data_IF_688919523689
#
_entry.id   IF_688919523689
#
_cell.length_a   1.000
_cell.length_b   1.000
_cell.length_c   1.000
_cell.angle_alpha   90.00
_cell.angle_beta   90.00
_cell.angle_gamma   90.00
#
_symmetry.space_group_name_H-M   'P 1'
#
loop_
_entity.id
_entity.type
_entity.pdbx_description
1 polymer ?
#
# COMPACT_ATOMS: atom_id res chain seq x y z
N UNK A 1 20.02 10.69 -21.27
CA UNK A 1 20.33 10.66 -19.94
C UNK A 1 19.32 10.24 -19.45
N UNK A 2 19.42 9.52 -18.76
CA UNK A 2 18.69 7.93 -18.44
C UNK A 2 17.53 8.41 -17.14
N UNK A 3 16.17 8.50 -17.86
CA UNK A 3 15.27 7.85 -16.70
C UNK A 3 15.30 6.67 -16.20
N UNK A 4 15.69 6.09 -15.02
CA UNK A 4 15.61 5.38 -14.26
C UNK A 4 15.01 4.76 -13.31
N UNK A 5 13.68 4.21 -13.38
CA UNK A 5 12.62 3.63 -12.32
C UNK A 5 14.34 2.75 -11.61
N UNK A 6 14.46 2.59 -10.56
CA UNK A 6 15.08 2.07 -9.84
C UNK A 6 14.49 0.78 -9.26
N UNK A 7 13.64 0.11 -9.81
CA UNK A 7 13.49 -0.99 -9.21
C UNK A 7 14.64 -1.60 -8.41
N UNK A 8 14.91 -1.75 -7.62
CA UNK A 8 15.63 -2.40 -6.66
C UNK A 8 15.47 -3.97 -6.83
N UNK A 9 16.03 -4.35 -7.17
CA UNK A 9 15.87 -6.34 -7.18
C UNK A 9 17.36 -6.76 -6.78
N UNK A 10 16.95 -6.71 -5.51
CA UNK A 10 18.49 -7.57 -4.79
C UNK A 10 18.39 -9.10 -4.83
N UNK A 11 19.67 -9.15 -5.32
CA UNK A 11 19.57 -10.51 -5.40
C UNK A 11 19.83 -11.23 -4.12
N UNK A 12 18.70 -11.80 -4.02
CA UNK A 12 18.22 -13.21 -2.70
C UNK A 12 17.95 -14.44 -3.36
N UNK A 13 18.73 -15.52 -3.61
CA UNK A 13 17.92 -16.77 -4.00
C UNK A 13 16.80 -16.93 -3.27
N UNK A 14 15.37 -16.72 -3.34
CA UNK A 14 14.08 -16.56 -3.04
C UNK A 14 13.07 -17.30 -3.69
N UNK A 15 12.32 -18.37 -2.80
CA UNK A 15 11.79 -19.48 -3.71
C UNK A 15 10.40 -18.97 -4.14
N UNK A 16 9.55 -19.33 -4.89
CA UNK A 16 8.22 -18.34 -5.24
C UNK A 16 7.57 -18.35 -3.99
N UNK A 17 6.81 -17.04 -4.04
CA UNK A 17 5.75 -17.36 -2.91
C UNK A 17 4.82 -18.23 -3.31
N UNK A 18 4.58 -19.15 -1.95
CA UNK A 18 3.52 -19.97 -2.22
C UNK A 18 1.66 -19.91 -1.71
N UNK A 19 0.97 -19.96 -2.55
CA UNK A 19 -0.33 -19.54 -1.63
C UNK A 19 -0.75 -20.12 -0.46
N UNK A 20 -1.43 -19.21 0.31
CA UNK A 20 -1.53 -19.80 1.54
C UNK A 20 -2.20 -21.15 1.94
N UNK A 21 -2.87 -21.54 2.70
CA UNK A 21 -3.30 -23.16 2.61
C UNK A 21 -4.66 -23.24 2.92
N UNK A 22 -5.10 -21.63 2.53
CA UNK A 22 -6.59 -22.29 2.98
C UNK A 22 -7.28 -20.86 3.56
N UNK A 23 -8.68 -20.81 3.52
CA UNK A 23 -9.26 -19.72 4.41
C UNK A 23 -8.48 -19.91 5.91
N UNK A 24 -7.91 -18.62 6.50
CA UNK A 24 -7.91 -18.63 8.10
C UNK A 24 -9.30 -19.00 9.28
N UNK A 25 -8.61 -19.59 9.97
CA UNK A 25 -9.66 -19.68 11.08
C UNK A 25 -9.80 -18.07 11.78
N UNK A 26 -10.44 -17.14 11.27
CA UNK A 26 -11.49 -15.94 11.71
C UNK A 26 -11.81 -16.10 13.17
N UNK A 27 -12.39 -17.72 13.83
CA UNK A 27 -13.63 -17.51 14.69
C UNK A 27 -13.20 -16.87 15.91
N UNK A 28 -12.07 -16.56 16.03
CA UNK A 28 -11.65 -15.65 17.68
C UNK A 28 -11.44 -14.44 17.21
N UNK A 29 -11.57 -14.39 16.39
CA UNK A 29 -11.12 -12.27 15.85
C UNK A 29 -11.91 -11.63 16.52
N UNK A 30 -11.26 -10.57 17.18
CA UNK A 30 -12.07 -9.29 17.29
C UNK A 30 -12.85 -8.30 16.55
N UNK A 31 -12.42 -8.20 15.20
CA UNK A 31 -12.81 -7.95 14.23
C UNK A 31 -13.07 -8.57 13.37
N UNK A 32 -14.28 -9.23 12.46
CA UNK A 32 -14.96 -9.91 11.56
C UNK A 32 -13.64 -9.25 10.22
N UNK A 33 -13.67 -10.34 9.26
CA UNK A 33 -13.14 -10.46 8.24
C UNK A 33 -13.98 -9.12 7.16
N UNK A 34 -13.42 -8.22 6.44
CA UNK A 34 -13.74 -7.32 5.55
C UNK A 34 -12.85 -7.36 4.10
N UNK A 35 -13.61 -7.51 3.27
CA UNK A 35 -15.48 -7.01 3.44
C UNK A 35 -16.50 -8.46 3.83
N UNK A 36 -17.36 -8.11 4.65
CA UNK A 36 -17.51 -9.24 5.54
C UNK A 36 -18.27 -10.03 4.45
N UNK A 37 -18.02 -11.71 5.31
CA UNK A 37 -18.69 -12.70 4.60
C UNK A 37 -20.63 -12.77 5.30
N UNK A 38 -21.13 -13.60 4.35
CA UNK A 38 -22.49 -13.89 4.24
C UNK A 38 -22.00 -15.19 4.59
N UNK A 39 -21.33 -16.19 4.28
CA UNK A 39 -20.96 -17.34 4.55
C UNK A 39 -19.77 -17.69 3.86
N UNK A 40 -18.99 -18.12 4.97
CA UNK A 40 -17.35 -18.99 4.47
C UNK A 40 -17.09 -20.10 3.30
N UNK A 41 -18.42 -20.43 2.74
CA UNK A 41 -18.82 -21.24 2.01
C UNK A 41 -19.34 -20.60 0.52
N UNK A 42 -20.05 -19.05 0.46
CA UNK A 42 -20.30 -18.56 -0.78
C UNK A 42 -19.13 -17.94 -1.57
N UNK A 43 -19.50 -18.20 -2.84
CA UNK A 43 -18.39 -17.99 -3.86
C UNK A 43 -18.29 -17.01 -3.54
N UNK A 44 -16.35 -16.26 -3.57
CA UNK A 44 -16.04 -14.78 -3.14
C UNK A 44 -16.26 -14.06 -4.37
N UNK A 45 -17.64 -13.43 -4.18
CA UNK A 45 -17.70 -12.23 -5.32
C UNK A 45 -17.03 -10.73 -4.84
N UNK A 46 -15.97 -10.78 -3.72
CA UNK A 46 -15.61 -9.31 -3.22
C UNK A 46 -13.90 -9.47 -3.27
N UNK A 47 -13.61 -10.74 -3.69
CA UNK A 47 -12.34 -10.82 -3.92
C UNK A 47 -11.19 -10.66 -2.36
N UNK A 48 -10.29 -10.23 -2.25
CA UNK A 48 -9.60 -10.13 -1.30
C UNK A 48 -9.93 -9.78 0.35
N UNK A 49 -9.64 -10.18 1.28
CA UNK A 49 -10.15 -10.01 2.94
C UNK A 49 -9.23 -9.51 3.46
N UNK A 50 -9.31 -8.41 4.60
CA UNK A 50 -8.50 -8.09 5.95
C UNK A 50 -9.12 -9.21 6.81
N UNK A 51 -8.26 -9.91 7.38
CA UNK A 51 -8.47 -10.42 9.05
C UNK A 51 -7.10 -10.47 9.66
N UNK A 52 -7.41 -11.22 11.02
CA UNK A 52 -6.71 -11.70 12.00
C UNK A 52 -5.99 -10.19 12.52
N UNK A 53 -6.88 -9.30 12.75
CA UNK A 53 -6.77 -7.85 12.78
C UNK A 53 -6.03 -7.61 14.17
N UNK A 54 -4.27 -7.26 14.34
CA UNK A 54 -3.61 -7.76 15.74
C UNK A 54 -3.34 -6.25 16.29
N UNK A 55 -3.46 -5.79 16.92
CA UNK A 55 -2.99 -4.24 17.94
C UNK A 55 -3.74 -3.11 17.75
N UNK A 56 -4.75 -3.70 16.77
CA UNK A 56 -5.95 -2.75 16.57
C UNK A 56 -6.74 -2.72 17.62
N UNK A 57 -7.53 -1.55 17.59
CA UNK A 57 -8.65 -1.07 18.58
C UNK A 57 -9.51 -2.57 17.70
N UNK A 58 -11.20 -2.95 19.03
CA UNK A 58 -11.88 -3.78 18.45
C UNK A 58 -13.07 -3.51 17.13
N UNK A 59 -13.62 -4.28 17.14
CA UNK A 59 -14.82 -4.06 15.81
C UNK A 59 -15.76 -2.46 16.28
N UNK A 60 -15.72 -1.96 15.06
CA UNK A 60 -16.20 -0.35 15.76
C UNK A 60 -15.31 0.30 16.15
N UNK A 61 -14.20 0.03 16.46
CA UNK A 61 -13.00 1.21 16.71
C UNK A 61 -12.56 2.35 15.48
N UNK A 62 -11.68 3.78 15.62
CA UNK A 62 -11.79 4.04 14.70
C UNK A 62 -10.58 3.54 13.70
N UNK A 63 -9.33 3.08 13.88
CA UNK A 63 -8.44 2.59 13.72
C UNK A 63 -9.06 1.13 12.37
N UNK A 64 -9.78 0.71 12.86
CA UNK A 64 -10.57 -0.36 12.54
C UNK A 64 -11.40 -0.18 11.24
N UNK A 65 -12.30 1.25 11.45
CA UNK A 65 -12.73 1.95 10.82
C UNK A 65 -12.09 2.44 9.24
N UNK A 66 -10.89 3.09 9.54
CA UNK A 66 -10.19 4.23 9.29
C UNK A 66 -9.46 3.00 7.67
N UNK A 67 -8.95 2.14 8.46
CA UNK A 67 -8.55 0.90 7.44
C UNK A 67 -9.54 -0.13 6.23
N UNK A 68 -10.76 -0.03 6.89
CA UNK A 68 -11.52 -0.72 6.17
C UNK A 68 -12.30 0.65 4.94
N UNK A 69 -12.62 1.81 5.06
CA UNK A 69 -12.39 2.85 4.32
C UNK A 69 -11.47 2.90 3.54
N UNK A 70 -10.11 2.85 3.66
CA UNK A 70 -8.54 2.92 2.97
C UNK A 70 -8.98 1.89 2.08
N UNK A 71 -9.46 0.98 2.28
CA UNK A 71 -9.76 -0.63 1.33
C UNK A 71 -10.81 -0.35 -0.02
N UNK A 72 -11.75 0.18 1.06
CA UNK A 72 -13.12 0.69 -0.35
C UNK A 72 -12.47 1.55 -1.39
N UNK A 73 -12.04 3.23 -0.89
CA UNK A 73 -11.28 3.80 -1.25
C UNK A 73 -10.30 3.30 -2.08
N UNK A 74 -9.26 2.79 -2.01
CA UNK A 74 -8.51 1.74 -3.08
C UNK A 74 -8.86 1.19 -3.88
N UNK A 75 -9.93 0.41 -3.52
CA UNK A 75 -10.69 0.05 -4.69
C UNK A 75 -11.44 0.99 -5.93
N UNK A 76 -12.06 1.75 -4.85
CA UNK A 76 -13.06 3.12 -5.75
C UNK A 76 -11.57 3.68 -6.82
N UNK A 77 -10.20 3.81 -6.12
CA UNK A 77 -9.54 4.70 -6.90
C UNK A 77 -8.90 3.67 -8.31
N UNK A 78 -8.69 2.59 -8.02
CA UNK A 78 -8.02 1.46 -8.71
C UNK A 78 -8.95 0.79 -9.95
N UNK A 79 -10.63 0.83 -9.63
CA UNK A 79 -11.35 0.40 -10.69
C UNK A 79 -11.94 1.40 -11.53
N UNK A 80 -11.27 2.69 -11.25
CA UNK A 80 -11.03 3.89 -12.32
C UNK A 80 -10.67 3.13 -13.74
N UNK A 81 -11.07 3.32 -14.92
CA UNK A 81 -10.52 2.86 -16.17
C UNK A 81 -9.18 3.81 -16.47
N UNK A 82 -9.39 5.24 -15.56
CA UNK A 82 -8.32 5.94 -16.25
C UNK A 82 -6.55 5.19 -14.89
N UNK A 83 -7.33 4.63 -14.16
CA UNK A 83 -5.69 4.04 -13.43
C UNK A 83 -4.94 2.99 -13.50
N UNK A 84 -6.16 1.70 -14.44
CA UNK A 84 -5.98 0.83 -15.24
C UNK A 84 -5.38 0.56 -16.15
N UNK A 85 -6.47 0.87 -16.98
CA UNK A 85 -6.88 0.20 -18.65
C UNK A 85 -6.66 1.53 -19.74
N UNK A 86 -6.85 2.09 -19.60
CA UNK A 86 -7.26 3.77 -20.12
C UNK A 86 -6.24 4.98 -19.59
N UNK A 87 -5.26 4.77 -18.87
CA UNK A 87 -4.37 5.82 -18.43
C UNK A 87 -4.31 6.71 -19.32
N UNK A 88 -4.31 8.14 -19.10
CA UNK A 88 -4.43 9.11 -20.18
C UNK A 88 -2.49 9.72 -20.03
N UNK A 89 -1.77 8.93 -20.00
CA UNK A 89 -0.42 9.22 -20.36
C UNK A 89 -0.01 10.64 -20.78
N UNK A 90 -0.38 11.58 -21.52
CA UNK A 90 -0.60 12.64 -21.58
C UNK A 90 -1.19 13.73 -20.56
N UNK A 91 -2.02 13.42 -20.27
CA UNK A 91 -2.25 13.89 -18.99
C UNK A 91 -1.40 14.45 -17.64
N UNK A 92 -1.79 15.84 -17.19
CA UNK A 92 -0.60 16.17 -15.71
C UNK A 92 -1.08 15.00 -14.79
N UNK A 93 -2.32 14.62 -14.73
CA UNK A 93 -2.19 13.20 -13.09
C UNK A 93 -1.00 12.59 -13.51
N UNK A 94 -0.65 11.76 -14.66
CA UNK A 94 -0.03 10.69 -15.29
C UNK A 94 1.35 11.18 -15.25
N UNK A 95 1.44 12.20 -15.67
CA UNK A 95 3.06 12.99 -15.98
C UNK A 95 3.14 12.62 -14.34
N UNK A 96 2.83 13.61 -13.47
CA UNK A 96 2.52 13.50 -11.54
C UNK A 96 3.32 12.84 -11.08
N UNK A 97 2.41 11.20 -11.40
CA UNK A 97 2.97 10.23 -10.86
C UNK A 97 3.75 9.39 -11.31
N UNK A 98 3.48 9.07 -12.63
CA UNK A 98 4.38 8.09 -12.98
C UNK A 98 5.22 8.72 -14.21
N UNK A 99 5.75 10.19 -14.16
CA UNK A 99 6.63 10.98 -15.09
C UNK A 99 6.38 10.81 -16.28
N UNK A 100 6.58 12.11 -17.44
CA UNK A 100 6.52 12.38 -18.56
C UNK A 100 6.18 11.25 -19.94
N UNK A 101 5.60 11.17 -20.10
CA UNK A 101 4.86 10.70 -21.52
C UNK A 101 5.71 10.97 -22.82
N UNK A 102 6.48 12.19 -22.84
CA UNK A 102 7.38 12.79 -23.78
C UNK A 102 8.26 12.96 -23.57
N UNK A 103 9.44 13.58 -24.78
CA UNK A 103 10.76 14.37 -24.40
C UNK A 103 12.14 13.33 -24.30
N UNK A 104 13.03 13.72 -23.34
CA UNK A 104 14.47 13.14 -22.63
C UNK A 104 14.06 12.20 -21.80
N UNK A 105 13.08 12.54 -21.24
CA UNK A 105 13.03 11.56 -19.82
C UNK A 105 11.27 10.70 -19.78
N UNK A 106 11.06 10.36 -21.09
CA UNK A 106 10.17 9.63 -21.14
C UNK A 106 10.18 8.44 -20.36
N UNK A 107 9.10 8.22 -20.12
CA UNK A 107 8.56 6.45 -19.51
C UNK A 107 8.47 6.03 -20.96
N UNK A 108 8.80 4.71 -20.65
CA UNK A 108 9.17 3.51 -21.43
C UNK A 108 7.73 2.47 -21.80
N UNK A 109 7.43 2.27 -23.22
CA UNK A 109 5.79 1.72 -23.16
C UNK A 109 6.22 0.44 -22.62
N UNK A 110 6.83 -0.23 -22.02
CA UNK A 110 7.13 -1.17 -21.30
C UNK A 110 6.95 -1.22 -19.89
N UNK A 111 7.81 -0.24 -19.75
CA UNK A 111 7.53 0.25 -17.97
C UNK A 111 5.73 1.03 -17.96
N UNK A 112 5.35 1.76 -18.97
CA UNK A 112 3.68 1.86 -19.16
C UNK A 112 2.92 0.91 -18.75
N UNK A 113 3.27 -0.53 -19.81
CA UNK A 113 2.44 -1.59 -19.62
C UNK A 113 2.51 -2.31 -18.38
N UNK A 114 4.22 -2.05 -17.65
CA UNK A 114 4.20 -2.58 -16.49
C UNK A 114 3.45 -1.61 -14.92
N UNK A 115 3.10 -0.75 -15.13
CA UNK A 115 2.46 0.36 -13.96
C UNK A 115 0.78 0.18 -14.38
N UNK A 116 0.71 -0.07 -15.55
CA UNK A 116 -0.48 -0.76 -15.98
C UNK A 116 -1.68 -2.16 -15.29
N UNK A 117 -0.48 -2.66 -15.70
CA UNK A 117 -0.58 -4.24 -14.72
C UNK A 117 -0.52 -4.20 -13.51
N UNK A 118 0.58 -3.27 -12.89
CA UNK A 118 0.64 -3.34 -11.11
C UNK A 118 -1.13 -2.71 -10.88
N UNK A 119 -1.23 -1.80 -11.10
CA UNK A 119 -2.81 -1.22 -11.44
C UNK A 119 -3.74 -2.23 -10.84
N UNK A 120 -4.04 -2.72 -12.29
CA UNK A 120 -4.71 -4.13 -12.94
C UNK A 120 -4.58 -4.92 -12.10
N UNK A 121 -3.53 -5.41 -11.16
CA UNK A 121 -3.26 -6.56 -10.17
C UNK A 121 -4.26 -5.80 -8.43
N UNK A 122 -3.54 -4.71 -8.52
CA UNK A 122 -4.39 -3.68 -7.22
C UNK A 122 -5.85 -3.86 -7.53
N UNK A 123 -6.61 -3.58 -8.48
CA UNK A 123 -7.87 -3.57 -9.05
C UNK A 123 -8.57 -4.85 -8.54
N UNK A 124 -7.82 -6.03 -9.33
CA UNK A 124 -8.20 -7.38 -8.67
C UNK A 124 -8.04 -8.00 -7.50
N UNK A 125 -7.38 -7.54 -6.65
CA UNK A 125 -7.68 -7.35 -5.22
C UNK A 125 -9.11 -7.65 -4.99
N UNK A 126 -9.73 -6.62 -5.34
CA UNK A 126 -11.59 -6.74 -5.33
C UNK A 126 -11.99 -7.52 -5.86
N UNK A 127 -12.08 -7.97 -7.04
CA UNK A 127 -12.62 -8.82 -7.89
C UNK A 127 -12.26 -9.84 -8.65
N UNK A 128 -12.54 -11.14 -8.65
CA UNK A 128 -12.24 -12.32 -8.87
C UNK A 128 -13.13 -12.59 -9.85
N UNK A 129 -12.61 -11.92 -11.19
CA UNK A 129 -14.04 -12.36 -12.55
C UNK A 129 -13.52 -13.56 -13.67
N UNK A 130 -12.09 -13.85 -13.78
CA UNK A 130 -11.83 -14.69 -14.60
C UNK A 130 -10.44 -16.38 -13.81
N UNK A 131 -11.41 -17.20 -13.04
CA UNK A 131 -11.01 -18.55 -12.70
C UNK A 131 -10.98 -18.38 -11.40
N UNK A 132 -11.48 -19.10 -10.18
CA UNK A 132 -10.99 -19.90 -9.30
C UNK A 132 -9.88 -19.50 -8.47
N UNK A 133 -9.48 -18.42 -8.23
CA UNK A 133 -8.43 -18.15 -7.58
C UNK A 133 -9.08 -18.03 -5.78
N UNK A 134 -8.82 -18.83 -4.78
CA UNK A 134 -9.18 -19.03 -3.84
C UNK A 134 -8.98 -17.56 -2.86
N UNK A 135 -10.13 -17.57 -2.11
CA UNK A 135 -10.50 -15.56 -1.03
C UNK A 135 -9.15 -15.89 -1.05
N UNK A 136 -8.53 -14.61 -1.09
CA UNK A 136 -6.97 -14.20 -1.00
C UNK A 136 -7.19 -13.49 0.68
N UNK A 137 -5.97 -13.41 1.44
CA UNK A 137 -6.31 -12.99 2.71
C UNK A 137 -5.21 -11.86 3.12
N UNK A 138 -5.30 -10.86 3.81
CA UNK A 138 -4.37 -10.08 4.20
C UNK A 138 -4.23 -9.83 5.43
N UNK A 139 -3.29 -10.19 6.39
CA UNK A 139 -3.82 -9.95 7.85
C UNK A 139 -3.56 -8.35 7.93
N UNK A 140 -4.11 -8.03 8.84
CA UNK A 140 -3.95 -6.35 9.12
C UNK A 140 -3.40 -6.03 10.41
N UNK A 141 -2.45 -5.28 10.69
CA UNK A 141 -1.66 -5.18 12.25
C UNK A 141 -1.96 -3.54 12.16
N UNK A 142 -2.10 -3.40 13.78
CA UNK A 142 -2.09 -1.55 13.88
C UNK A 142 -0.83 -1.47 14.69
N UNK A 143 0.06 -0.51 14.83
CA UNK A 143 1.29 0.05 15.80
C UNK A 143 0.64 0.42 17.19
N UNK A 144 -0.13 1.25 16.93
CA UNK A 144 -0.58 2.30 18.25
C UNK A 144 -1.11 1.19 19.52
N UNK A 145 -1.29 0.04 19.66
CA UNK A 145 -2.36 -0.44 20.19
C UNK A 145 -1.60 -0.82 21.68
N UNK A 146 -1.08 -2.26 21.57
CA UNK A 146 -0.92 -3.01 22.80
C UNK A 146 0.90 -3.01 22.36
N UNK A 147 1.91 -2.79 21.32
CA UNK A 147 2.86 -3.35 21.12
C UNK A 147 2.88 -4.37 20.03
N UNK A 148 2.04 -5.63 19.95
CA UNK A 148 1.83 -7.07 19.71
C UNK A 148 1.42 -6.65 18.20
N UNK A 149 1.29 -5.11 17.54
CA UNK A 149 0.71 -5.17 16.14
C UNK A 149 2.19 -4.82 15.42
N UNK A 150 3.36 -4.23 16.24
CA UNK A 150 4.22 -4.15 15.25
C UNK A 150 6.17 -4.66 16.23
N UNK A 151 6.05 -5.99 16.87
CA UNK A 151 7.17 -6.44 17.50
C UNK A 151 8.04 -6.17 17.50
N UNK A 152 8.50 -5.54 15.92
CA UNK A 152 10.10 -5.13 15.50
C UNK A 152 10.21 -3.34 15.57
N UNK A 153 8.82 -2.73 16.32
CA UNK A 153 9.35 -1.77 16.14
C UNK A 153 9.51 -0.72 15.47
N UNK A 154 8.83 -1.13 13.70
CA UNK A 154 9.27 -0.44 12.07
C UNK A 154 8.76 0.62 12.40
N UNK A 155 7.54 1.01 13.13
CA UNK A 155 6.70 2.03 13.13
C UNK A 155 6.91 3.08 14.22
N UNK A 156 8.01 2.51 15.21
CA UNK A 156 9.15 3.57 16.04
C UNK A 156 7.98 4.17 16.98
N UNK A 157 6.70 3.57 17.21
CA UNK A 157 5.95 3.87 18.36
C UNK A 157 5.61 3.13 19.62
N UNK A 158 6.59 2.17 19.71
CA UNK A 158 6.51 1.33 20.46
C UNK A 158 7.05 2.23 22.23
N UNK A 159 6.53 1.90 23.24
CA UNK A 159 6.72 2.64 24.51
C UNK A 159 8.34 2.58 24.48
N UNK A 160 9.13 3.34 24.83
CA UNK A 160 10.76 3.40 24.83
C UNK A 160 10.75 2.80 26.35
N UNK A 161 11.48 1.66 26.53
CA UNK A 161 12.11 1.92 27.98
C UNK A 161 12.53 2.66 28.91
N UNK A 162 12.67 3.91 28.47
CA UNK A 162 13.12 4.68 28.89
C UNK A 162 12.13 6.20 29.31
N UNK A 163 11.36 6.41 30.25
CA UNK A 163 10.24 6.85 30.81
C UNK A 163 10.73 8.84 30.35
N UNK A 164 12.30 8.92 29.89
CA UNK A 164 12.63 10.03 29.52
C UNK A 164 12.92 10.60 28.09
N UNK A 165 12.41 9.27 27.70
CA UNK A 165 12.46 9.52 25.70
C UNK A 165 11.25 10.19 25.17
N UNK A 166 11.38 10.89 24.35
CA UNK A 166 10.34 11.59 23.92
C UNK A 166 9.00 9.94 23.36
N UNK A 167 7.80 10.56 23.66
CA UNK A 167 6.80 9.67 23.61
C UNK A 167 6.16 10.64 22.26
N UNK A 168 6.72 9.77 21.09
CA UNK A 168 6.41 10.39 19.36
C UNK A 168 4.75 9.96 19.25
N UNK A 169 4.07 10.72 19.84
CA UNK A 169 2.08 10.40 19.66
C UNK A 169 1.90 10.05 18.33
N UNK A 170 3.00 10.61 17.24
CA UNK A 170 2.81 10.27 15.97
C UNK A 170 3.24 9.11 15.20
N UNK A 171 3.98 8.55 15.81
CA UNK A 171 5.17 7.25 15.53
C UNK A 171 6.08 8.20 14.75
N UNK A 172 6.80 8.81 14.82
CA UNK A 172 8.34 9.33 14.68
C UNK A 172 9.49 8.30 15.21
N UNK A 173 9.99 7.34 14.50
CA UNK A 173 11.30 6.80 15.33
C UNK A 173 11.76 7.78 16.48
N UNK A 174 12.62 7.32 17.50
CA UNK A 174 12.94 8.08 18.08
C UNK A 174 14.39 8.76 18.27
N UNK A 175 14.97 7.47 16.46
CA UNK A 175 15.75 8.52 16.15
C UNK A 175 16.20 9.63 15.13
N UNK A 176 14.89 9.93 14.63
CA UNK A 176 15.03 11.30 13.60
C UNK A 176 14.73 12.32 14.77
N UNK A 177 15.77 13.55 14.85
CA UNK A 177 15.83 14.59 15.51
C UNK A 177 14.52 15.53 14.70
N UNK A 178 14.02 16.24 16.51
CA UNK A 178 13.40 17.46 16.00
C UNK A 178 13.90 18.27 15.03
N UNK A 179 13.00 18.68 13.55
CA UNK A 179 13.32 19.41 12.63
C UNK A 179 13.49 18.74 11.38
N UNK A 180 13.59 17.35 10.99
CA UNK A 180 13.44 16.65 9.97
C UNK A 180 12.39 16.81 8.97
N UNK A 181 12.10 16.54 8.54
CA UNK A 181 10.95 16.21 7.09
C UNK A 181 9.50 15.33 7.30
N UNK A 182 9.29 15.43 7.44
CA UNK A 182 7.68 14.65 7.53
C UNK A 182 7.69 13.21 6.81
N UNK A 183 8.71 13.46 5.88
CA UNK A 183 9.24 12.52 5.18
C UNK A 183 9.58 11.12 5.27
N UNK A 184 10.07 11.03 6.42
CA UNK A 184 10.88 9.76 7.25
C UNK A 184 9.70 9.06 8.32
N UNK A 185 8.69 9.27 8.09
CA UNK A 185 7.56 8.69 9.13
C UNK A 185 6.96 7.36 8.24
N UNK A 186 7.36 6.63 8.81
CA UNK A 186 6.80 5.23 8.04
C UNK A 186 5.27 5.10 8.50
N UNK A 187 4.51 5.83 7.08
CA UNK A 187 3.39 5.05 7.19
C UNK A 187 1.96 4.08 7.71
N UNK A 188 2.84 3.02 6.65
CA UNK A 188 2.54 1.69 6.52
C UNK A 188 3.82 0.72 6.36
N UNK A 189 3.45 -0.63 6.51
CA UNK A 189 4.66 -1.60 6.02
C UNK A 189 3.96 -2.81 5.55
N UNK A 190 4.37 -3.52 4.54
CA UNK A 190 3.94 -4.90 4.04
C UNK A 190 5.20 -5.73 4.36
N UNK A 191 4.61 -6.99 5.08
CA UNK A 191 5.44 -8.24 5.30
C UNK A 191 4.62 -9.29 4.01
N UNK A 192 5.06 -9.55 2.64
CA UNK A 192 4.71 -9.90 1.83
C UNK A 192 4.45 -11.46 2.08
N UNK A 193 5.68 -12.13 2.76
CA UNK A 193 5.66 -13.98 3.23
C UNK A 193 4.92 -14.09 4.33
N UNK A 194 4.65 -13.27 5.19
CA UNK A 194 4.64 -13.18 7.00
C UNK A 194 5.62 -14.06 7.69
N UNK A 195 6.17 -13.09 8.73
CA UNK A 195 7.25 -13.72 9.45
C UNK A 195 6.93 -15.12 10.11
N UNK A 196 6.98 -16.51 9.67
CA UNK A 196 7.11 -17.77 9.75
C UNK A 196 7.73 -18.02 11.17
N UNK A 197 8.30 -17.61 11.90
CA UNK A 197 8.72 -18.05 13.56
C UNK A 197 8.18 -16.75 14.52
N UNK A 198 6.99 -16.12 14.72
CA UNK A 198 6.12 -15.56 15.50
C UNK A 198 4.73 -16.22 15.91
N UNK A 199 4.09 -16.28 14.59
CA UNK A 199 2.69 -17.13 14.99
C UNK A 199 2.01 -17.75 13.70
N UNK A 200 1.16 -18.80 14.20
CA UNK A 200 0.76 -19.81 13.34
C UNK A 200 0.56 -19.35 11.88
N UNK A 201 -0.15 -18.31 11.91
CA UNK A 201 -0.84 -17.62 11.35
C UNK A 201 0.29 -16.55 9.77
N UNK A 202 1.45 -16.96 10.63
CA UNK A 202 2.55 -16.87 9.54
C UNK A 202 2.58 -16.53 7.96
N UNK A 203 1.32 -17.46 7.41
CA UNK A 203 1.61 -17.88 6.30
C UNK A 203 1.19 -17.18 5.28
N UNK A 204 0.66 -16.10 5.83
CA UNK A 204 0.04 -14.90 5.26
C UNK A 204 0.12 -13.33 4.59
N UNK A 205 0.11 -13.15 3.39
CA UNK A 205 0.36 -11.44 3.54
C UNK A 205 0.09 -10.84 4.64
N UNK A 206 0.94 -9.67 5.38
CA UNK A 206 0.18 -8.45 6.55
C UNK A 206 0.65 -7.23 5.92
N UNK A 207 -0.12 -6.56 6.82
CA UNK A 207 0.07 -5.05 6.20
C UNK A 207 0.33 -4.64 7.55
N UNK A 208 1.18 -3.77 8.02
CA UNK A 208 0.97 -3.03 9.81
C UNK A 208 0.85 -1.61 9.47
N UNK A 209 -0.37 -0.97 9.77
CA UNK A 209 -0.41 0.21 9.99
C UNK A 209 0.00 0.77 11.11
N UNK A 210 0.89 1.95 10.88
CA UNK A 210 1.42 3.01 12.13
C UNK A 210 0.53 4.39 12.05
N UNK A 211 0.98 5.13 13.21
CA UNK A 211 0.33 6.08 13.76
C UNK A 211 0.01 7.19 12.69
N UNK A 212 1.32 7.19 11.54
CA UNK A 212 1.23 8.36 10.95
C UNK A 212 0.02 8.19 9.94
N UNK A 213 -0.52 7.04 9.72
CA UNK A 213 -1.54 6.41 8.52
C UNK A 213 -2.76 7.15 9.61
N UNK A 214 -3.17 6.87 10.60
CA UNK A 214 -4.26 7.38 11.39
C UNK A 214 -4.55 9.05 11.19
N UNK A 215 -3.18 9.27 11.30
CA UNK A 215 -3.03 11.11 10.83
C UNK A 215 -3.44 11.58 9.27
N UNK A 216 -3.28 10.71 8.47
CA UNK A 216 -3.82 11.75 6.91
C UNK A 216 -5.15 11.34 7.01
N UNK A 217 -5.51 11.97 6.10
CA UNK A 217 -6.96 12.31 5.31
C UNK A 217 -7.46 11.30 4.83
N UNK A 218 -9.00 11.03 4.69
CA UNK A 218 -9.67 9.92 3.76
C UNK A 218 -9.82 10.39 2.70
N UNK A 219 -9.77 10.06 1.33
CA UNK A 219 -10.06 10.04 0.26
C UNK A 219 -10.86 11.12 -0.06
N UNK A 220 -12.19 11.27 0.41
CA UNK A 220 -13.10 12.57 0.55
C UNK A 220 -12.89 13.67 1.34
N UNK A 221 -11.87 13.56 2.43
CA UNK A 221 -11.56 14.73 3.43
C UNK A 221 -10.38 15.54 2.44
N UNK A 222 -9.49 14.69 2.11
CA UNK A 222 -8.31 14.79 0.63
C UNK A 222 -9.04 15.51 -0.41
N UNK A 223 -10.10 14.74 -1.03
CA UNK A 223 -10.71 16.12 -2.26
C UNK A 223 -11.66 16.76 -2.09
N UNK A 224 -11.99 17.05 -1.26
CA UNK A 224 -12.67 18.53 -0.38
C UNK A 224 -11.53 19.59 -0.23
N UNK A 225 -10.20 19.27 0.66
CA UNK A 225 -9.59 19.85 1.38
C UNK A 225 -8.85 20.44 0.03
N UNK A 226 -8.84 19.61 -1.23
CA UNK A 226 -7.58 20.06 -2.33
C UNK A 226 -8.92 21.15 -3.64
N UNK A 227 -9.67 20.41 -3.71
CA UNK A 227 -10.73 21.38 -4.02
C UNK A 227 -10.82 23.02 -3.55
N UNK A 228 -10.41 23.19 -2.71
CA UNK A 228 -10.72 24.33 -1.39
C UNK A 228 -9.56 25.46 -2.06
N UNK A 229 -8.81 24.97 -2.67
CA UNK A 229 -7.14 25.52 -3.44
C UNK A 229 -7.90 26.93 -4.06
N UNK A 230 -7.55 27.84 -4.34
CA UNK A 230 -8.08 28.91 -5.37
C UNK A 230 -7.19 29.06 -6.56
N UNK A 231 -5.90 28.38 -6.80
CA UNK A 231 -5.55 28.35 -7.55
C UNK A 231 -5.59 27.10 -8.78
N UNK A 232 -5.71 26.79 -9.59
CA UNK A 232 -6.01 25.89 -10.67
C UNK A 232 -4.75 24.65 -10.56
N UNK A 233 -2.96 25.29 -10.57
CA UNK A 233 -2.07 24.52 -10.11
C UNK A 233 -2.36 23.81 -9.25
N UNK A 234 -2.76 24.42 -8.05
CA UNK A 234 -2.73 23.56 -6.53
C UNK A 234 -3.82 22.40 -6.48
N UNK A 235 -5.31 22.94 -6.74
CA UNK A 235 -5.88 21.88 -7.08
C UNK A 235 -5.86 20.89 -8.57
N UNK A 236 -4.57 21.21 -9.21
CA UNK A 236 -4.20 19.91 -10.36
C UNK A 236 -3.29 19.28 -9.99
N UNK A 237 -2.30 19.64 -8.44
CA UNK A 237 -1.33 19.00 -7.73
C UNK A 237 -1.61 18.23 -6.52
N UNK A 238 -1.60 16.55 -7.33
CA UNK A 238 -1.26 15.35 -6.40
C UNK A 238 -1.31 15.00 -5.08
N UNK A 239 -0.24 16.15 -4.64
CA UNK A 239 0.37 16.30 -3.49
C UNK A 239 -0.95 16.36 -2.49
N UNK A 240 -1.67 17.59 -2.69
CA UNK A 240 -3.04 17.78 -2.22
C UNK A 240 -3.56 16.79 -1.56
N UNK A 241 -3.67 15.65 -2.78
CA UNK A 241 -4.45 14.53 -2.54
C UNK A 241 -4.39 13.45 -1.76
N UNK A 242 -3.18 13.49 -0.67
CA UNK A 242 -2.51 12.64 0.16
C UNK A 242 -3.53 12.48 0.70
N UNK A 243 -3.44 10.77 1.29
CA UNK A 243 -4.55 10.39 2.23
C UNK A 243 -4.09 8.97 1.98
N UNK A 244 -5.21 8.17 3.13
CA UNK A 244 -5.10 6.90 3.47
C UNK A 244 -5.08 6.03 2.40
N UNK A 245 -5.76 6.13 1.47
CA UNK A 245 -6.05 5.38 0.38
C UNK A 245 -4.93 4.82 -0.73
N UNK A 246 -4.41 6.53 -0.73
CA UNK A 246 -3.19 5.85 -1.38
C UNK A 246 -1.95 4.99 -0.70
N UNK A 247 -1.90 5.45 0.94
CA UNK A 247 -1.18 4.65 1.18
C UNK A 247 -1.57 2.87 1.49
N UNK A 248 -3.16 2.67 1.24
CA UNK A 248 -3.14 0.99 0.92
C UNK A 248 -2.55 0.89 -0.41
N UNK A 249 -2.96 1.68 -1.28
CA UNK A 249 -2.23 1.07 -2.78
C UNK A 249 -0.63 0.81 -2.40
N UNK A 250 -0.31 1.76 -2.34
CA UNK A 250 1.49 1.77 -2.03
C UNK A 250 1.40 0.07 -1.41
N UNK A 251 1.42 0.21 -0.43
CA UNK A 251 1.21 -1.23 0.50
C UNK A 251 1.00 -2.79 -0.04
N UNK A 252 -0.10 -2.68 -0.81
CA UNK A 252 -0.78 -3.59 -1.91
C UNK A 252 0.50 -4.04 -2.84
N UNK A 253 0.77 -2.95 -3.38
CA UNK A 253 1.92 -3.10 -4.27
C UNK A 253 3.31 -4.14 -4.16
N UNK A 254 3.07 -4.26 -2.53
CA UNK A 254 4.62 -4.67 -1.74
C UNK A 254 4.24 -6.46 -1.97
N UNK A 255 2.63 -6.66 -1.99
CA UNK A 255 1.97 -7.73 -1.42
C UNK A 255 2.24 -8.75 -3.15
N UNK A 256 3.35 -9.42 -2.87
CA UNK A 256 4.22 -10.48 -4.38
C UNK A 256 3.61 -11.47 -4.91
N UNK A 257 2.52 -11.95 -3.97
CA UNK A 257 1.64 -13.09 -4.62
C UNK A 257 -0.14 -11.97 -5.16
N UNK A 258 -0.32 -11.25 -4.52
CA UNK A 258 -1.59 -10.70 -5.26
C UNK A 258 -0.90 -9.75 -5.85
N UNK A 259 -0.19 -9.31 -6.21
CA UNK A 259 1.04 -8.48 -7.30
C UNK A 259 0.70 -9.75 -8.94
N UNK A 260 1.05 -10.86 -8.31
CA UNK A 260 1.62 -11.84 -9.34
C UNK A 260 3.21 -11.71 -9.26
N UNK A 261 4.36 -10.92 -8.46
CA UNK A 261 5.49 -10.89 -8.55
C UNK A 261 6.33 -11.84 -9.07
N UNK A 262 7.23 -11.98 -9.95
CA UNK A 262 7.82 -12.85 -10.34
C UNK A 262 9.28 -12.11 -10.36
N UNK A 263 10.19 -13.33 -10.00
CA UNK A 263 11.84 -12.82 -9.58
C UNK A 263 12.42 -12.76 -11.38
N UNK A 264 12.03 -13.57 -11.83
CA UNK A 264 12.46 -13.63 -13.50
C UNK A 264 11.94 -12.57 -14.22
N UNK A 265 12.20 -11.26 -14.67
CA UNK A 265 11.85 -10.27 -14.94
C UNK A 265 11.86 -10.21 -16.48
N UNK A 266 11.89 -11.17 -17.14
CA UNK A 266 11.84 -11.69 -18.41
C UNK A 266 11.07 -11.90 -19.50
N UNK A 267 10.00 -11.35 -18.60
CA UNK A 267 8.34 -11.57 -19.40
C UNK A 267 8.20 -9.79 -19.97
N UNK A 268 8.07 -9.59 -21.13
CA UNK A 268 7.36 -8.13 -20.70
C UNK A 268 6.18 -8.16 -20.44
N UNK A 269 5.59 -7.16 -19.21
CA UNK A 269 4.35 -6.76 -18.42
C UNK A 269 4.10 -8.10 -17.37
N UNK A 270 5.16 -8.82 -16.80
CA UNK A 270 5.00 -9.48 -15.94
C UNK A 270 5.54 -8.58 -14.55
N UNK A 271 4.68 -8.04 -13.74
CA UNK A 271 4.91 -7.28 -12.86
C UNK A 271 6.29 -7.63 -11.56
N UNK A 272 6.99 -6.41 -11.33
CA UNK A 272 8.31 -7.03 -10.50
C UNK A 272 8.44 -7.11 -9.22
N UNK A 273 9.37 -7.96 -8.35
CA UNK A 273 8.88 -7.76 -6.88
C UNK A 273 9.17 -6.25 -6.63
N UNK A 274 8.49 -5.58 -5.14
CA UNK A 274 8.47 -4.10 -5.64
C UNK A 274 8.84 -4.30 -3.84
N UNK A 275 9.94 -3.52 -4.11
CA UNK A 275 10.66 -3.06 -2.92
C UNK A 275 10.17 -1.65 -2.35
N UNK A 276 9.98 -0.69 -3.25
CA UNK A 276 9.37 0.65 -2.66
C UNK A 276 9.00 0.94 -4.41
N UNK A 277 7.93 1.79 -4.21
CA UNK A 277 7.13 2.47 -5.40
C UNK A 277 7.50 4.15 -5.51
N UNK A 278 9.03 4.08 -5.84
CA UNK A 278 9.62 5.60 -6.25
C UNK A 278 9.42 5.72 -7.15
N UNK A 279 9.15 7.14 -7.97
CA UNK A 279 9.05 7.21 -9.01
C UNK A 279 10.00 8.41 -9.65
N UNK A 280 11.04 8.34 -10.10
CA UNK A 280 12.20 9.70 -10.30
C UNK A 280 12.27 10.11 -11.31
N UNK A 281 11.68 11.30 -11.81
CA UNK A 281 11.89 11.69 -13.08
C UNK A 281 12.60 13.24 -12.72
N UNK A 282 13.20 13.91 -14.02
CA UNK A 282 14.02 14.93 -14.19
C UNK A 282 13.12 16.21 -15.01
N UNK A 283 12.82 17.03 -14.35
CA UNK A 283 12.41 18.38 -15.00
C UNK A 283 13.55 19.36 -15.10
N UNK A 284 13.34 19.76 -16.30
CA UNK A 284 15.00 20.39 -16.32
C UNK A 284 16.55 19.82 -15.87
N UNK A 285 16.89 20.77 -14.75
CA UNK A 285 18.22 20.31 -14.22
C UNK A 285 17.87 19.62 -12.53
N UNK A 286 16.36 19.51 -12.57
CA UNK A 286 16.00 19.24 -11.12
C UNK A 286 15.47 17.63 -11.18
N UNK A 287 15.68 16.64 -10.49
CA UNK A 287 15.39 15.55 -10.00
C UNK A 287 14.28 15.72 -9.02
N UNK A 288 13.14 15.00 -9.44
CA UNK A 288 11.78 14.77 -8.27
C UNK A 288 11.35 13.42 -8.27
N UNK A 289 11.69 13.05 -7.15
CA UNK A 289 11.34 11.53 -6.42
C UNK A 289 9.86 11.73 -6.06
N UNK A 290 8.80 10.71 -6.31
CA UNK A 290 7.55 10.74 -5.89
C UNK A 290 7.88 9.35 -5.14
N UNK A 291 7.55 9.06 -3.98
CA UNK A 291 7.01 8.14 -3.33
C UNK A 291 5.52 7.92 -3.32
N UNK A 292 4.73 6.79 -4.35
CA UNK A 292 3.42 7.03 -4.44
C UNK A 292 3.20 5.78 -3.55
#
# INVERSE_FOLDING_TARGET
>A
MFSKIYVFSLLNLFALAQPPPGPPDYSADRIAPYPSLTSPSTANTLGTRLFGWQGCGGEGSAESQYIKDAYDDMNRIASLAETSSNIDWKGQAAKDYFGPSAGKNIVRDGTRKEIANIMKSVQQLYSTWWGVRPSLWIRVRCSGGDGKGDPTNKCGDAPVEDPDAPKCPDGSSPTVPPGDDMSDRVEAYSDPRGNAKEDERADYSQITFCNAFFAKLTLAQAITAASRHQEPNERMNLQNYDNQARIFIHEATHLDWFMGAKQDNDEDGVPPLITDLQIQYKQGTETTTVIA
#
